data_IF_143072447182
#
_entry.id   IF_143072447182
#
_cell.length_a   1.000
_cell.length_b   1.000
_cell.length_c   1.000
_cell.angle_alpha   90.00
_cell.angle_beta   90.00
_cell.angle_gamma   90.00
#
_symmetry.space_group_name_H-M   'P 1'
#
loop_
_entity.id
_entity.type
_entity.pdbx_description
1 polymer ?
#
# COMPACT_ATOMS: atom_id res chain seq x y z
N UNK A 1 11.16 -6.36 -2.44
CA UNK A 1 10.24 -5.82 -2.58
C UNK A 1 10.22 -4.36 -3.81
N UNK A 2 9.63 -4.27 -4.59
CA UNK A 2 9.55 -3.13 -5.64
C UNK A 2 8.58 -2.53 -5.98
N UNK A 3 8.21 -1.72 -6.62
CA UNK A 3 6.58 -1.29 -7.37
C UNK A 3 6.00 -2.13 -8.06
N UNK A 4 6.94 -3.00 -8.73
CA UNK A 4 6.71 -3.75 -9.75
C UNK A 4 6.06 -5.08 -8.86
N UNK A 5 7.19 -5.34 -7.64
CA UNK A 5 6.34 -6.50 -7.25
C UNK A 5 4.75 -6.17 -6.14
N UNK A 6 4.48 -4.78 -5.99
CA UNK A 6 3.49 -4.78 -5.18
C UNK A 6 2.46 -4.60 -6.20
N UNK A 7 2.37 -3.95 -7.42
CA UNK A 7 1.28 -4.69 -8.36
C UNK A 7 1.39 -5.97 -8.57
N UNK A 8 2.48 -7.11 -8.68
CA UNK A 8 1.68 -8.04 -9.31
C UNK A 8 1.05 -8.56 -8.44
N UNK A 9 1.71 -8.24 -6.90
CA UNK A 9 0.83 -8.92 -5.56
C UNK A 9 -0.48 -8.44 -5.61
N UNK A 10 -1.11 -7.38 -6.05
CA UNK A 10 -2.32 -6.85 -6.30
C UNK A 10 -2.96 -7.08 -7.27
N UNK A 11 -2.20 -7.69 -8.63
CA UNK A 11 -2.55 -8.05 -9.77
C UNK A 11 -3.44 -9.75 -9.25
N UNK A 12 -2.24 -10.41 -8.76
CA UNK A 12 -2.71 -12.02 -8.48
C UNK A 12 -3.75 -12.05 -7.51
N UNK A 13 -3.69 -11.34 -6.43
CA UNK A 13 -4.82 -11.12 -5.62
C UNK A 13 -6.11 -10.60 -5.85
N UNK A 14 -6.52 -9.77 -6.84
CA UNK A 14 -7.69 -9.34 -6.73
C UNK A 14 -7.79 -8.87 -8.76
N UNK A 15 -7.14 -9.24 -9.40
CA UNK A 15 -6.97 -8.59 -10.63
C UNK A 15 -6.48 -7.61 -11.39
N UNK A 16 -6.45 -6.66 -10.36
CA UNK A 16 -6.09 -4.93 -10.47
C UNK A 16 -4.98 -4.59 -10.30
N UNK A 17 -4.72 -3.04 -10.82
CA UNK A 17 -3.48 -2.83 -10.22
C UNK A 17 -3.83 -1.49 -9.73
N UNK A 18 -4.37 -1.98 -8.06
CA UNK A 18 -4.90 -0.76 -7.48
C UNK A 18 -3.72 0.27 -6.95
N UNK A 19 -4.43 1.41 -6.41
CA UNK A 19 -3.54 2.63 -5.79
C UNK A 19 -3.26 1.99 -4.30
N UNK A 20 -2.32 2.13 -3.88
CA UNK A 20 -2.03 2.26 -2.37
C UNK A 20 -1.33 3.82 -1.41
N UNK A 21 -2.25 3.75 -0.51
CA UNK A 21 -2.10 5.40 0.34
C UNK A 21 -1.22 4.65 2.00
N UNK A 22 -0.45 5.52 1.94
CA UNK A 22 -0.19 5.79 3.38
C UNK A 22 -0.89 6.48 4.36
N UNK A 23 -1.40 6.43 5.01
CA UNK A 23 -2.23 7.15 6.33
C UNK A 23 -1.75 6.83 7.74
N UNK A 24 -1.65 8.33 7.97
CA UNK A 24 -1.72 8.02 9.76
C UNK A 24 -2.68 9.04 10.42
N UNK A 25 -3.43 7.60 11.20
CA UNK A 25 -4.61 7.86 12.00
C UNK A 25 -4.31 7.70 13.43
N UNK A 26 -4.99 8.75 13.93
CA UNK A 26 -4.69 8.42 15.64
C UNK A 26 -3.30 8.24 16.10
N UNK A 27 -1.79 8.58 15.49
CA UNK A 27 -0.79 8.03 15.92
C UNK A 27 -0.73 6.43 15.07
N UNK A 28 -1.14 5.99 14.33
CA UNK A 28 -1.33 4.86 14.17
C UNK A 28 -0.98 4.99 12.57
N UNK A 29 0.16 3.95 11.96
CA UNK A 29 0.21 3.98 10.58
C UNK A 29 -0.70 2.51 9.40
N UNK A 30 -0.93 3.32 8.51
CA UNK A 30 -2.19 2.44 8.08
C UNK A 30 -1.72 2.25 6.16
N UNK A 31 -1.48 1.02 5.62
CA UNK A 31 -1.32 0.93 4.05
C UNK A 31 -2.82 0.96 3.96
N UNK A 32 -2.89 1.41 3.14
CA UNK A 32 -4.29 1.37 2.47
C UNK A 32 -4.17 1.13 1.10
N UNK A 33 -5.17 -0.51 0.60
CA UNK A 33 -5.51 -0.35 -1.10
C UNK A 33 -6.56 0.60 -1.49
N UNK A 34 -6.51 1.32 -2.01
CA UNK A 34 -7.37 1.76 -2.21
C UNK A 34 -8.38 0.94 -3.50
N UNK A 35 -9.80 1.60 -3.63
CA UNK A 35 -10.71 1.15 -4.82
C UNK A 35 -10.65 1.25 -6.26
N UNK A 36 -9.95 2.80 -6.52
CA UNK A 36 -8.92 3.16 -7.64
C UNK A 36 -7.74 2.05 -8.18
N UNK A 37 -7.93 1.98 -9.04
CA UNK A 37 -6.58 1.01 -10.15
C UNK A 37 -6.25 1.71 -11.67
N UNK A 38 -4.79 1.26 -12.26
CA UNK A 38 -4.61 1.96 -13.26
C UNK A 38 -5.59 1.84 -14.15
N UNK A 39 -6.29 0.42 -14.57
CA UNK A 39 -6.99 0.32 -15.95
C UNK A 39 -8.28 1.29 -15.67
N UNK A 40 -8.85 2.18 -15.07
CA UNK A 40 -9.65 2.81 -14.78
C UNK A 40 -9.41 4.01 -15.73
N UNK A 41 -10.24 4.94 -16.57
CA UNK A 41 -10.22 5.67 -17.70
C UNK A 41 -10.02 6.86 -16.58
N UNK A 42 -10.39 7.07 -15.92
CA UNK A 42 -10.53 8.37 -14.82
C UNK A 42 -9.14 8.47 -13.26
N UNK A 43 -8.83 7.21 -13.54
CA UNK A 43 -7.21 7.06 -12.95
C UNK A 43 -6.23 8.01 -13.18
N UNK A 44 -6.01 8.89 -11.61
CA UNK A 44 -5.27 9.75 -11.88
C UNK A 44 -3.82 10.02 -12.00
N UNK A 45 -3.19 8.85 -12.24
CA UNK A 45 -1.78 9.02 -12.73
C UNK A 45 -1.57 8.06 -14.25
N UNK A 46 -0.59 7.96 -14.52
CA UNK A 46 0.45 7.37 -15.96
C UNK A 46 0.81 6.04 -15.20
N UNK A 47 1.06 5.18 -15.95
CA UNK A 47 1.19 4.03 -16.14
C UNK A 47 2.90 4.01 -14.69
N UNK A 48 3.71 4.68 -15.75
CA UNK A 48 4.98 5.48 -14.99
C UNK A 48 5.08 6.19 -13.68
N UNK A 49 4.07 6.82 -13.41
CA UNK A 49 3.80 7.56 -12.34
C UNK A 49 3.14 6.83 -11.23
N UNK A 50 2.58 5.77 -11.13
CA UNK A 50 2.15 5.06 -10.92
C UNK A 50 2.85 3.64 -9.90
N UNK A 51 4.00 3.60 -10.93
CA UNK A 51 4.96 2.69 -10.87
C UNK A 51 5.71 3.34 -9.54
N UNK A 52 6.06 4.83 -10.16
CA UNK A 52 7.59 5.39 -9.23
C UNK A 52 6.43 5.78 -7.69
N UNK A 53 5.41 5.62 -8.01
CA UNK A 53 4.62 6.18 -6.51
C UNK A 53 4.60 4.45 -6.04
N UNK A 54 4.25 3.29 -6.23
CA UNK A 54 4.26 1.97 -5.60
C UNK A 54 5.41 1.46 -5.74
N UNK A 55 6.85 2.10 -6.27
CA UNK A 55 8.20 2.13 -5.47
C UNK A 55 8.79 2.90 -4.26
N UNK A 56 7.79 3.89 -4.29
CA UNK A 56 8.10 5.06 -3.06
C UNK A 56 7.46 4.14 -2.06
N UNK A 57 6.57 3.62 -2.27
CA UNK A 57 6.13 2.74 -1.01
C UNK A 57 6.28 1.30 -0.80
N UNK A 58 6.46 1.00 -1.05
CA UNK A 58 7.68 0.03 -1.54
C UNK A 58 9.12 0.32 -0.41
N UNK A 59 9.85 1.35 -0.60
CA UNK A 59 10.67 1.74 -0.05
C UNK A 59 10.31 2.05 1.46
N UNK A 60 9.04 3.12 1.60
CA UNK A 60 8.89 2.74 3.02
C UNK A 60 7.89 1.65 3.67
N UNK A 61 7.58 0.68 2.95
CA UNK A 61 7.06 -0.84 3.80
C UNK A 61 8.64 -1.42 4.49
N UNK A 62 9.72 -1.17 2.94
CA UNK A 62 11.45 -1.70 3.80
C UNK A 62 11.97 -1.02 4.70
N UNK A 63 11.51 0.37 5.10
CA UNK A 63 12.04 1.34 5.74
C UNK A 63 11.49 0.61 7.26
N UNK A 64 10.09 0.54 7.61
CA UNK A 64 9.12 0.14 8.06
C UNK A 64 9.56 -1.22 8.71
N UNK A 65 10.29 -2.49 7.94
CA UNK A 65 10.03 -3.51 8.41
C UNK A 65 8.49 -4.75 7.97
N UNK A 66 8.08 -3.86 7.21
CA UNK A 66 6.81 -4.24 7.07
C UNK A 66 6.15 -4.95 5.85
N UNK A 67 7.72 -5.14 5.06
CA UNK A 67 7.35 -5.60 3.53
C UNK A 67 6.49 -7.15 3.94
N UNK A 68 6.50 -8.33 4.89
CA UNK A 68 6.11 -9.06 4.97
C UNK A 68 4.99 -9.24 5.29
N UNK A 69 4.26 -8.76 6.72
CA UNK A 69 3.19 -8.21 6.98
C UNK A 69 2.07 -7.41 6.00
N UNK A 70 2.96 -6.94 5.36
CA UNK A 70 1.40 -6.12 4.38
C UNK A 70 1.41 -7.19 2.91
N UNK A 71 2.51 -8.03 2.40
CA UNK A 71 2.04 -9.24 1.76
C UNK A 71 1.02 -10.31 2.33
N UNK A 72 1.65 -11.05 3.48
CA UNK A 72 0.81 -11.95 4.31
C UNK A 72 -0.71 -11.46 4.45
N UNK A 73 -0.77 -9.69 4.85
CA UNK A 73 -2.37 -9.77 4.97
C UNK A 73 -3.05 -9.06 3.63
N UNK A 74 -2.44 -8.62 2.66
CA UNK A 74 -2.89 -9.16 0.97
C UNK A 74 -3.32 -10.55 1.03
N UNK A 75 -2.24 -11.76 0.74
CA UNK A 75 -2.51 -12.87 0.23
C UNK A 75 -3.65 -14.05 1.41
N UNK A 76 -3.51 -13.33 2.70
CA UNK A 76 -4.84 -13.80 3.30
C UNK A 76 -6.09 -13.59 3.53
N UNK A 77 -5.70 -12.05 3.24
CA UNK A 77 -7.54 -11.12 2.94
C UNK A 77 -8.13 -11.92 2.28
N UNK A 78 -9.68 -11.48 2.84
CA UNK A 78 -10.86 -12.09 2.47
C UNK A 78 -11.55 -10.83 2.27
N UNK A 79 -11.39 -9.66 2.37
CA UNK A 79 -11.62 -8.38 1.94
C UNK A 79 -11.07 -7.83 0.38
N UNK A 80 -11.68 -7.22 0.04
CA UNK A 80 -11.58 -6.16 -1.23
C UNK A 80 -11.72 -5.43 -1.00
N UNK A 81 -10.76 -4.37 -2.05
CA UNK A 81 -11.02 -2.56 -2.28
C UNK A 81 -12.99 -2.64 -2.99
N UNK A 82 -13.45 -2.10 -2.54
CA UNK A 82 -14.88 -1.75 -3.49
C UNK A 82 -15.09 -0.15 -3.24
N UNK A 83 -16.02 0.71 -4.20
CA UNK A 83 -15.79 1.71 -4.23
C UNK A 83 -16.22 2.62 -2.90
N UNK A 84 -15.36 3.69 -2.60
CA UNK A 84 -15.66 4.29 -1.37
C UNK A 84 -14.82 3.50 -0.24
N UNK A 85 -14.44 2.16 -0.28
CA UNK A 85 -14.25 1.32 0.87
C UNK A 85 -12.68 0.48 0.55
N UNK A 86 -11.49 1.29 1.56
CA UNK A 86 -10.09 0.51 0.96
C UNK A 86 -9.97 -0.61 1.78
N UNK A 87 -9.19 -1.46 1.51
CA UNK A 87 -8.54 -2.42 2.18
C UNK A 87 -7.89 -1.77 3.27
N UNK A 88 -7.78 -1.62 4.69
CA UNK A 88 -6.82 -0.93 5.25
C UNK A 88 -5.88 -2.13 6.52
N UNK A 89 -4.66 -1.92 6.14
CA UNK A 89 -3.53 -2.57 6.90
C UNK A 89 -2.89 -1.70 8.27
N UNK A 90 -3.18 -2.24 9.01
CA UNK A 90 -2.19 -1.25 10.00
C UNK A 90 -1.09 -1.99 10.14
N UNK A 91 -0.68 -1.16 10.22
CA UNK A 91 1.51 -1.57 10.29
C UNK A 91 2.11 -1.40 11.61
N UNK A 92 2.29 -2.06 12.18
CA UNK A 92 3.10 -2.00 13.81
C UNK A 92 4.52 -2.05 13.55
N UNK A 93 4.78 -1.09 14.07
CA UNK A 93 5.96 -0.48 13.23
C UNK A 93 7.11 -0.91 14.77
N UNK A 94 6.49 -1.75 15.94
CA UNK A 94 6.99 -2.23 17.18
C UNK A 94 8.29 -1.67 17.86
N UNK A 95 9.44 -1.71 17.70
CA UNK A 95 10.14 -0.71 18.79
C UNK A 95 10.82 0.27 18.08
N UNK A 96 10.79 0.29 16.14
CA UNK A 96 10.80 1.06 15.81
C UNK A 96 10.40 2.01 15.00
N UNK A 97 9.23 2.51 15.97
CA UNK A 97 8.31 3.33 15.63
C UNK A 97 9.09 5.01 16.01
N UNK A 98 10.11 4.96 16.83
CA UNK A 98 10.25 6.36 16.89
C UNK A 98 11.16 6.81 15.93
N UNK A 99 11.94 6.45 15.12
CA UNK A 99 12.63 6.84 13.92
C UNK A 99 11.82 6.94 12.92
N UNK A 100 10.40 6.31 12.84
CA UNK A 100 9.10 6.55 11.33
C UNK A 100 8.81 7.83 12.21
N UNK A 101 8.18 8.52 13.71
CA UNK A 101 7.10 8.59 13.83
C UNK A 101 7.41 10.83 13.95
N UNK A 102 8.84 10.45 13.45
CA UNK A 102 9.43 12.01 13.45
C UNK A 102 9.12 12.47 12.01
N UNK A 103 9.12 11.64 11.06
CA UNK A 103 8.96 12.51 9.76
C UNK A 103 7.56 12.93 9.04
N UNK A 104 7.24 13.76 8.71
CA UNK A 104 6.30 14.37 7.97
C UNK A 104 6.32 14.02 6.77
N UNK A 105 5.51 13.04 6.57
CA UNK A 105 4.49 12.44 5.17
C UNK A 105 3.38 13.28 4.99
#
# INVERSE_FOLDING_TARGET
MTGNDLRQLLMDKWGRSYDIQIRRIQGKLFVQVMWKYLEQVSFPLSEAEYLEHLDTVANYLHGWGAVTQVQDYIEHSRDRPRTGRAVSIQIDLGDRASEWMLGDF
#
